data_IF_413184082196
#
_entry.id   IF_413184082196
#
_cell.length_a   1.000
_cell.length_b   1.000
_cell.length_c   1.000
_cell.angle_alpha   90.00
_cell.angle_beta   90.00
_cell.angle_gamma   90.00
#
_symmetry.space_group_name_H-M   'P 1'
#
loop_
_entity.id
_entity.type
_entity.pdbx_description
1 polymer ?
#
# COMPACT_ATOMS: atom_id res chain seq x y z
N UNK A 1 -4.21 -32.78 -17.32
CA UNK A 1 -4.90 -31.61 -17.57
C UNK A 1 -4.29 -30.43 -18.50
N UNK A 2 -5.49 -30.13 -19.12
CA UNK A 2 -5.12 -29.34 -20.78
C UNK A 2 -4.66 -27.99 -20.43
N UNK A 3 -3.68 -27.61 -20.87
CA UNK A 3 -2.69 -26.01 -20.49
C UNK A 3 -3.81 -25.05 -20.62
N UNK A 4 -4.67 -25.17 -21.49
CA UNK A 4 -5.32 -24.18 -22.18
C UNK A 4 -6.63 -23.51 -20.90
N UNK A 5 -6.92 -24.59 -20.46
CA UNK A 5 -7.97 -24.82 -18.87
C UNK A 5 -7.11 -24.45 -18.23
N UNK A 6 -6.01 -24.46 -17.79
CA UNK A 6 -5.38 -23.73 -16.66
C UNK A 6 -5.23 -21.83 -17.18
N UNK A 7 -4.54 -21.43 -18.01
CA UNK A 7 -4.55 -20.60 -18.46
C UNK A 7 -5.10 -19.96 -18.26
N UNK A 8 -6.88 -20.48 -19.01
CA UNK A 8 -8.25 -19.96 -18.58
C UNK A 8 -8.80 -19.44 -17.28
N UNK A 9 -8.33 -20.54 -16.23
CA UNK A 9 -8.40 -20.18 -15.05
C UNK A 9 -7.54 -19.19 -14.06
N UNK A 10 -6.38 -19.12 -14.31
CA UNK A 10 -5.88 -18.02 -14.40
C UNK A 10 -6.24 -16.68 -14.31
N UNK A 11 -6.20 -16.29 -15.67
CA UNK A 11 -6.62 -15.04 -16.02
C UNK A 11 -8.01 -14.81 -15.21
N UNK A 12 -9.00 -15.42 -15.88
CA UNK A 12 -10.50 -15.42 -14.94
C UNK A 12 -9.97 -15.16 -13.37
N UNK A 13 -9.32 -15.74 -12.50
CA UNK A 13 -8.73 -15.32 -11.14
C UNK A 13 -8.46 -14.27 -10.86
N UNK A 14 -7.65 -13.79 -11.64
CA UNK A 14 -7.00 -12.67 -11.52
C UNK A 14 -7.95 -11.23 -11.85
N UNK A 15 -8.84 -11.36 -13.70
CA UNK A 15 -9.62 -10.25 -13.71
C UNK A 15 -10.48 -10.15 -12.13
N UNK A 16 -10.70 -11.34 -11.40
CA UNK A 16 -11.97 -11.26 -10.71
C UNK A 16 -10.88 -10.25 -9.29
N UNK A 17 -9.81 -10.85 -9.21
CA UNK A 17 -8.85 -10.17 -7.58
C UNK A 17 -8.89 -8.95 -8.49
N UNK A 18 -8.28 -8.58 -9.54
CA UNK A 18 -8.17 -6.88 -10.25
C UNK A 18 -9.44 -6.14 -9.91
N UNK A 19 -10.66 -6.97 -10.45
CA UNK A 19 -11.81 -6.05 -9.64
C UNK A 19 -11.99 -5.57 -8.62
N UNK A 20 -11.61 -6.60 -8.14
CA UNK A 20 -12.14 -6.94 -5.97
C UNK A 20 -11.28 -5.32 -5.56
N UNK A 21 -10.15 -5.38 -5.53
CA UNK A 21 -8.82 -4.55 -5.32
C UNK A 21 -9.19 -2.98 -5.99
N UNK A 22 -9.64 -3.00 -7.15
CA UNK A 22 -9.74 -1.72 -7.65
C UNK A 22 -11.57 -1.42 -7.00
N UNK A 23 -12.36 -1.46 -6.91
CA UNK A 23 -13.63 -1.87 -5.85
C UNK A 23 -13.01 -0.83 -4.77
N UNK A 24 -12.17 -1.84 -4.32
CA UNK A 24 -12.04 -1.37 -2.90
C UNK A 24 -11.27 -0.39 -2.90
N UNK A 25 -10.01 0.35 -3.90
CA UNK A 25 -9.27 1.50 -3.46
C UNK A 25 -10.44 2.37 -3.77
N UNK A 26 -11.33 2.21 -5.08
CA UNK A 26 -12.64 2.97 -5.10
C UNK A 26 -13.26 3.81 -3.94
N UNK A 27 -13.81 2.50 -3.38
CA UNK A 27 -14.62 2.70 -2.04
C UNK A 27 -13.69 3.02 -0.59
N UNK A 28 -12.93 2.77 -0.82
CA UNK A 28 -11.77 3.62 0.49
C UNK A 28 -11.32 5.13 -0.31
N UNK A 29 -11.56 5.63 -1.48
CA UNK A 29 -11.91 6.53 -1.59
C UNK A 29 -12.90 7.20 -1.31
N UNK A 30 -13.42 6.69 -1.97
CA UNK A 30 -15.12 6.89 -1.02
C UNK A 30 -15.52 7.67 0.19
N UNK A 31 -14.85 6.15 0.69
CA UNK A 31 -14.47 6.67 2.63
C UNK A 31 -14.03 8.29 3.08
N UNK A 32 -13.40 8.24 2.32
CA UNK A 32 -12.01 9.32 2.58
C UNK A 32 -12.82 10.90 2.63
N UNK A 33 -13.79 10.78 1.25
CA UNK A 33 -14.33 11.99 0.80
C UNK A 33 -15.47 12.48 2.28
N UNK A 34 -16.01 11.13 2.39
CA UNK A 34 -17.70 11.30 3.33
C UNK A 34 -16.99 11.26 4.54
N UNK A 35 -15.59 11.00 5.39
CA UNK A 35 -14.84 11.14 6.51
C UNK A 35 -14.98 12.82 6.73
N UNK A 36 -13.86 13.02 5.40
CA UNK A 36 -13.74 14.70 5.71
C UNK A 36 -15.17 15.68 5.92
N UNK A 37 -16.27 15.06 5.02
CA UNK A 37 -17.10 15.62 5.27
C UNK A 37 -17.80 15.65 6.46
N UNK A 38 -18.05 14.83 7.03
CA UNK A 38 -18.28 14.38 8.33
C UNK A 38 -17.74 14.97 9.63
N UNK A 39 -16.23 15.06 9.41
CA UNK A 39 -15.45 15.61 10.49
C UNK A 39 -15.64 17.24 10.35
N UNK A 40 -15.75 17.98 9.34
CA UNK A 40 -16.07 19.25 8.88
C UNK A 40 -17.03 19.69 9.60
N UNK A 41 -18.17 18.82 9.30
CA UNK A 41 -19.25 19.56 10.44
C UNK A 41 -19.16 18.69 11.56
N UNK A 42 -18.30 18.22 12.09
CA UNK A 42 -18.34 17.98 13.70
C UNK A 42 -17.48 19.12 14.24
N UNK A 43 -16.65 19.62 13.42
CA UNK A 43 -15.34 20.89 13.84
C UNK A 43 -14.29 20.23 14.94
N UNK A 44 -14.08 19.24 13.90
CA UNK A 44 -13.00 18.30 14.37
C UNK A 44 -11.41 19.10 14.17
N UNK A 45 -10.51 19.15 14.40
CA UNK A 45 -8.95 19.78 14.44
C UNK A 45 -8.90 19.46 13.19
N UNK A 46 -8.75 20.89 12.26
CA UNK A 46 -7.94 20.40 10.69
C UNK A 46 -6.60 19.77 10.80
N UNK A 47 -5.60 19.94 11.35
CA UNK A 47 -4.75 19.14 11.68
C UNK A 47 -5.12 17.07 11.65
N UNK A 48 -6.37 17.03 12.70
CA UNK A 48 -6.25 15.66 12.54
C UNK A 48 -7.24 15.53 11.31
N UNK A 49 -7.82 15.58 10.76
CA UNK A 49 -8.96 16.08 9.27
C UNK A 49 -7.81 15.51 8.74
N UNK A 50 -6.84 16.32 8.25
CA UNK A 50 -5.87 16.13 6.96
C UNK A 50 -4.56 14.84 7.55
N UNK A 51 -4.04 14.68 8.36
CA UNK A 51 -3.49 13.33 9.12
C UNK A 51 -4.21 12.36 8.91
N UNK A 52 -5.35 12.02 8.80
CA UNK A 52 -6.49 10.51 8.85
C UNK A 52 -6.86 11.27 7.36
N UNK A 53 -6.98 11.40 6.29
CA UNK A 53 -7.25 11.71 4.95
C UNK A 53 -5.49 11.28 4.46
N UNK A 54 -4.73 11.27 4.96
CA UNK A 54 -3.27 11.19 4.27
C UNK A 54 -3.24 9.84 4.71
N UNK A 55 -3.23 9.02 5.72
CA UNK A 55 -3.52 7.71 5.97
C UNK A 55 -4.27 7.02 5.02
N UNK A 56 -5.32 7.47 4.97
CA UNK A 56 -6.28 6.98 4.40
C UNK A 56 -6.26 6.75 2.60
N UNK A 57 -5.90 7.71 2.39
CA UNK A 57 -5.24 7.89 1.09
C UNK A 57 -4.12 7.10 0.69
N UNK A 58 -3.37 7.30 1.09
CA UNK A 58 -2.04 6.40 1.33
C UNK A 58 -2.04 4.59 1.35
N UNK A 59 -3.37 4.33 1.81
CA UNK A 59 -3.79 2.86 2.04
C UNK A 59 -4.45 2.55 0.65
N UNK A 60 -5.42 3.71 0.10
CA UNK A 60 -5.87 3.44 -1.53
C UNK A 60 -4.95 3.76 -2.48
N UNK A 61 -3.97 4.21 -2.30
CA UNK A 61 -3.25 4.31 -3.50
C UNK A 61 -2.59 2.81 -3.67
N UNK A 62 -1.66 2.43 -1.95
CA UNK A 62 -1.13 0.93 -2.26
C UNK A 62 -2.44 -0.34 -2.78
N UNK A 63 -3.56 -0.22 -2.31
CA UNK A 63 -4.58 -0.60 -2.90
C UNK A 63 -4.87 -0.77 -4.26
N UNK A 64 -5.11 0.37 -5.03
CA UNK A 64 -4.89 1.06 -6.26
C UNK A 64 -3.58 0.00 -7.04
N UNK A 65 -2.50 0.48 -6.70
CA UNK A 65 -1.20 -0.25 -7.30
C UNK A 65 -1.08 -1.60 -7.37
N UNK A 66 -1.69 -2.37 -6.12
CA UNK A 66 -2.10 -3.90 -6.16
C UNK A 66 -3.10 -4.49 -7.29
N UNK A 67 -4.03 -3.41 -7.50
CA UNK A 67 -4.60 -3.96 -8.50
C UNK A 67 -4.14 -3.75 -10.01
N UNK A 68 -3.72 -2.92 -9.81
CA UNK A 68 -2.67 -2.79 -11.52
C UNK A 68 -1.97 -3.89 -11.56
N UNK A 69 -1.33 -3.96 -10.73
CA UNK A 69 -0.46 -5.23 -10.61
C UNK A 69 -0.18 -6.23 -10.88
N UNK A 70 -1.91 -7.08 -9.97
CA UNK A 70 -2.18 -7.95 -10.58
C UNK A 70 -3.25 -8.14 -11.74
N UNK A 71 -3.24 -7.17 -12.31
CA UNK A 71 -4.02 -6.88 -13.72
C UNK A 71 -2.89 -7.52 -14.90
N UNK A 72 -1.52 -6.38 -14.68
CA UNK A 72 -0.34 -6.28 -15.27
C UNK A 72 0.62 -7.88 -15.16
N UNK A 73 0.42 -8.42 -14.82
CA UNK A 73 0.82 -9.81 -14.19
C UNK A 73 0.23 -11.16 -14.85
N UNK A 74 -0.88 -11.36 -14.66
CA UNK A 74 -2.36 -12.27 -15.01
C UNK A 74 -2.75 -11.62 -16.06
N UNK A 75 -2.61 -10.78 -17.19
CA UNK A 75 -3.57 -10.11 -18.25
C UNK A 75 -3.36 -10.76 -19.10
N UNK A 76 -2.56 -11.70 -19.52
CA UNK A 76 -2.25 -12.68 -20.39
C UNK A 76 -1.76 -12.09 -21.53
N UNK A 77 -0.96 -11.60 -21.67
CA UNK A 77 0.32 -11.49 -22.51
C UNK A 77 1.46 -12.82 -23.12
N UNK A 78 0.97 -13.62 -23.74
CA UNK A 78 1.76 -14.64 -23.37
C UNK A 78 2.95 -14.57 -24.58
N UNK A 79 2.79 -13.52 -25.31
CA UNK A 79 4.41 -12.84 -26.04
C UNK A 79 5.22 -12.59 -25.39
N UNK A 80 5.68 -13.02 -24.25
CA UNK A 80 7.02 -12.28 -23.42
C UNK A 80 6.66 -13.20 -22.38
N UNK A 81 8.17 -14.30 -22.14
CA UNK A 81 8.20 -14.48 -21.04
C UNK A 81 9.03 -13.24 -20.39
N UNK A 82 8.32 -12.40 -20.34
CA UNK A 82 9.27 -11.72 -18.66
C UNK A 82 8.93 -12.71 -17.65
N UNK A 83 10.15 -13.08 -17.61
CA UNK A 83 10.44 -14.12 -16.20
C UNK A 83 9.54 -13.60 -14.87
N UNK A 84 8.70 -14.54 -14.34
CA UNK A 84 7.53 -13.96 -12.96
C UNK A 84 8.41 -12.63 -11.82
N UNK A 85 10.06 -13.33 -11.99
CA UNK A 85 11.18 -12.63 -11.81
C UNK A 85 11.23 -11.34 -11.91
N UNK A 86 11.15 -10.77 -13.15
CA UNK A 86 11.06 -9.83 -13.80
C UNK A 86 10.15 -8.52 -13.39
N UNK A 87 8.70 -9.72 -13.36
CA UNK A 87 7.83 -8.26 -13.37
C UNK A 87 7.57 -8.61 -11.39
N UNK A 88 7.79 -9.30 -10.91
CA UNK A 88 8.33 -8.85 -9.16
C UNK A 88 9.10 -7.85 -8.72
N UNK A 89 10.42 -7.87 -9.78
CA UNK A 89 10.84 -6.81 -9.53
C UNK A 89 10.76 -5.67 -10.04
N UNK A 90 9.66 -5.03 -10.89
CA UNK A 90 9.39 -3.96 -10.93
C UNK A 90 8.19 -3.89 -9.88
N UNK A 91 7.46 -4.74 -9.44
CA UNK A 91 6.40 -3.98 -8.76
C UNK A 91 6.42 -4.45 -6.83
N UNK A 92 6.96 -4.88 -6.41
CA UNK A 92 7.27 -5.09 -4.71
C UNK A 92 7.98 -4.08 -4.28
N UNK A 93 8.91 -2.98 -5.42
CA UNK A 93 9.39 -1.79 -4.63
C UNK A 93 8.32 -0.68 -4.69
N UNK A 94 7.51 -0.71 -6.06
CA UNK A 94 6.59 0.13 -5.59
C UNK A 94 5.61 -0.18 -4.57
N UNK A 95 4.87 -1.09 -4.53
CA UNK A 95 4.13 -1.48 -3.41
C UNK A 95 4.59 -1.18 -2.20
N UNK A 96 6.06 -2.23 -1.84
CA UNK A 96 6.27 -2.10 -0.29
C UNK A 96 7.06 -0.46 -0.27
N UNK A 97 7.53 0.19 -1.11
CA UNK A 97 7.80 1.67 -1.11
C UNK A 97 6.47 2.44 -0.37
N UNK A 98 5.34 2.47 -1.23
CA UNK A 98 3.78 2.96 -0.35
C UNK A 98 3.89 2.71 0.80
N UNK A 99 3.73 1.55 1.00
CA UNK A 99 3.32 0.62 2.58
C UNK A 99 4.85 1.34 3.22
N UNK A 100 5.55 1.82 3.11
CA UNK A 100 6.89 2.56 4.47
C UNK A 100 6.52 3.70 4.28
N UNK A 101 5.85 4.31 3.28
CA UNK A 101 5.54 6.14 3.13
C UNK A 101 4.34 6.11 4.36
N UNK A 102 3.16 4.64 4.02
CA UNK A 102 2.50 5.17 5.13
C UNK A 102 2.81 4.50 6.26
N UNK A 103 3.70 3.62 6.74
CA UNK A 103 4.09 3.54 8.13
C UNK A 103 4.69 4.45 8.46
N UNK A 104 5.91 5.52 8.13
CA UNK A 104 6.57 6.02 8.36
C UNK A 104 5.46 7.41 8.49
N UNK A 105 4.63 8.01 8.02
CA UNK A 105 3.97 8.67 8.32
C UNK A 105 2.71 8.48 9.08
N UNK A 106 2.59 7.00 9.53
CA UNK A 106 1.84 6.90 10.59
C UNK A 106 2.58 7.13 11.77
N UNK A 107 4.21 6.72 12.22
CA UNK A 107 4.88 6.84 12.99
C UNK A 107 5.52 8.34 13.65
N UNK A 108 4.80 9.37 12.28
CA UNK A 108 5.51 10.66 12.68
C UNK A 108 4.23 11.68 13.06
N UNK A 109 3.23 11.14 12.52
CA UNK A 109 1.68 11.56 13.50
C UNK A 109 1.68 10.92 15.14
N UNK A 110 2.16 9.88 15.17
CA UNK A 110 2.02 9.84 16.78
C UNK A 110 3.41 10.51 17.27
N UNK A 111 4.54 10.46 16.78
CA UNK A 111 5.54 11.43 17.35
C UNK A 111 5.13 13.00 18.10
N UNK A 112 4.29 13.61 16.65
CA UNK A 112 3.89 15.07 16.99
C UNK A 112 2.61 14.62 18.23
N UNK A 113 1.82 13.68 17.78
CA UNK A 113 0.64 13.80 18.86
C UNK A 113 0.82 13.47 20.64
N UNK A 114 2.08 12.56 20.74
CA UNK A 114 2.67 12.19 22.03
C UNK A 114 3.44 13.25 22.55
N UNK A 115 4.09 14.39 21.35
CA UNK A 115 4.92 15.23 22.17
C UNK A 115 4.25 16.22 22.42
N UNK A 116 2.87 16.77 21.98
CA UNK A 116 1.75 17.57 22.45
C UNK A 116 1.22 17.18 23.45
N UNK A 117 0.78 16.11 23.86
CA UNK A 117 0.23 15.49 25.44
C UNK A 117 1.15 15.24 26.66
N UNK A 118 2.01 15.51 26.69
CA UNK A 118 3.19 15.43 27.74
C UNK A 118 3.55 13.94 28.02
N UNK A 119 2.94 12.71 27.55
CA UNK A 119 2.95 11.51 27.80
C UNK A 119 4.30 11.26 27.27
N UNK A 120 5.55 11.46 27.85
CA UNK A 120 6.34 11.48 26.96
C UNK A 120 7.34 10.11 27.68
N UNK A 121 6.63 9.33 28.09
CA UNK A 121 7.04 8.10 28.62
C UNK A 121 6.61 6.57 27.60
N UNK A 122 5.73 6.95 27.11
CA UNK A 122 5.53 6.44 26.00
C UNK A 122 6.10 6.16 24.18
N UNK A 123 6.78 6.74 23.97
CA UNK A 123 7.89 7.17 22.61
C UNK A 123 8.32 5.71 21.99
N UNK A 124 8.12 4.60 22.68
CA UNK A 124 8.71 3.32 21.85
C UNK A 124 7.90 2.87 20.94
N UNK A 125 6.66 3.21 20.68
CA UNK A 125 5.85 3.06 19.60
C UNK A 125 6.18 3.37 18.25
N UNK A 126 6.47 5.29 18.34
CA UNK A 126 6.48 6.04 17.09
C UNK A 126 7.83 5.22 16.59
N UNK A 127 8.64 5.19 17.65
CA UNK A 127 10.60 4.44 17.08
C UNK A 127 10.35 3.29 16.85
N UNK A 128 9.52 2.32 17.45
CA UNK A 128 9.63 1.04 16.75
C UNK A 128 8.85 1.17 15.27
N UNK A 129 7.74 1.78 14.50
CA UNK A 129 7.37 2.18 13.52
C UNK A 129 8.35 2.35 13.05
N UNK A 130 8.92 4.04 13.34
CA UNK A 130 10.42 3.83 11.75
C UNK A 130 10.97 3.56 12.11
N UNK A 131 11.85 2.20 12.80
CA UNK A 131 12.85 1.42 13.11
C UNK A 131 12.57 0.03 11.75
N UNK A 132 11.27 0.28 12.32
CA UNK A 132 10.30 -1.53 11.57
C UNK A 132 10.22 -1.08 9.82
N UNK A 133 10.45 0.07 9.50
CA UNK A 133 10.22 1.18 8.39
C UNK A 133 11.70 1.10 7.28
N UNK A 134 12.29 1.99 8.33
CA UNK A 134 14.03 1.27 8.42
C UNK A 134 14.21 -0.22 7.99
N UNK A 135 13.97 -0.98 8.19
CA UNK A 135 14.52 -2.42 8.91
C UNK A 135 14.08 -2.78 6.98
N UNK A 136 12.78 -2.66 6.80
CA UNK A 136 11.99 -2.88 5.93
C UNK A 136 12.51 -2.61 4.26
N UNK A 137 12.90 -1.52 4.07
CA UNK A 137 13.47 -0.68 3.35
C UNK A 137 14.97 -1.27 2.76
N UNK A 138 15.45 -1.44 4.42
CA UNK A 138 16.83 -2.59 3.72
C UNK A 138 16.60 -3.69 3.69
N UNK A 139 15.88 -4.22 4.16
CA UNK A 139 15.61 -5.44 3.58
C UNK A 139 14.92 -5.46 2.25
N UNK A 140 14.22 -4.70 1.37
CA UNK A 140 13.75 -4.23 0.19
C UNK A 140 15.24 -4.27 -0.79
N UNK A 141 16.29 -2.89 0.32
CA UNK A 141 17.30 -2.66 -0.69
C UNK A 141 18.23 -3.52 -0.95
N UNK A 142 18.27 -4.82 -0.30
CA UNK A 142 19.14 -6.25 -0.65
C UNK A 142 18.75 -6.85 -1.40
N UNK A 143 17.21 -7.29 -1.02
CA UNK A 143 16.20 -7.96 -2.01
C UNK A 143 16.58 -7.90 -3.45
N UNK A 144 16.44 -5.90 -3.95
CA UNK A 144 16.70 -5.60 -5.51
C UNK A 144 18.05 -5.88 -5.70
N UNK A 145 18.95 -5.52 -4.78
CA UNK A 145 20.26 -5.75 -4.95
C UNK A 145 20.75 -7.02 -5.48
N UNK A 146 19.89 -8.05 -4.50
CA UNK A 146 20.68 -9.65 -5.22
C UNK A 146 19.75 -10.11 -6.13
N UNK A 147 18.68 -10.02 -6.35
CA UNK A 147 17.73 -10.36 -7.42
C UNK A 147 18.31 -9.72 -8.98
N UNK A 148 19.42 -8.44 -8.81
CA UNK A 148 20.05 -7.95 -9.64
C UNK A 148 20.76 -8.88 -10.63
N UNK A 149 20.75 -9.58 -11.18
CA UNK A 149 21.49 -10.73 -11.71
C UNK A 149 20.58 -11.05 -13.31
#
# INVERSE_FOLDING_TARGET
>A
MNARTTTILRTGFAKLFTVIFLGLAVAIVGSLVSDIYQEAQLGSDVMQIFLRSINTGIIALAVFELALVINKEYSGNEDKREDVIDSLRRTLPQFIGTVCVALSLEGLIMVIKYSQLELAGNLMYPVAIISATGFLLIALSIFIYLTRK
#
